data_IF_629448017629
#
_entry.id   IF_629448017629
#
_cell.length_a   1.000
_cell.length_b   1.000
_cell.length_c   1.000
_cell.angle_alpha   90.00
_cell.angle_beta   90.00
_cell.angle_gamma   90.00
#
_symmetry.space_group_name_H-M   'P 1'
#
loop_
_entity.id
_entity.type
_entity.pdbx_description
1 polymer ?
#
# COMPACT_ATOMS: atom_id res chain seq x y z
N UNK A 1 -1.23 50.89 -32.16
CA UNK A 1 -1.29 49.56 -32.51
C UNK A 1 -1.15 49.30 -31.05
N UNK A 2 -1.99 48.84 -29.40
CA UNK A 2 -1.70 48.36 -28.31
C UNK A 2 -1.62 47.10 -28.44
N UNK A 3 -0.40 46.50 -27.92
CA UNK A 3 -0.57 45.56 -27.38
C UNK A 3 -0.70 45.33 -25.69
N UNK A 4 -1.30 44.67 -25.65
CA UNK A 4 -2.09 44.23 -24.14
C UNK A 4 -1.52 42.51 -23.96
N UNK A 5 -0.48 42.89 -23.29
CA UNK A 5 0.37 41.18 -22.62
C UNK A 5 -0.51 41.17 -21.45
N UNK A 6 -1.14 39.80 -21.72
CA UNK A 6 -2.20 38.86 -20.70
C UNK A 6 -1.28 38.13 -19.69
N UNK A 7 -1.21 38.89 -19.05
CA UNK A 7 -0.14 37.75 -17.61
C UNK A 7 -1.30 36.99 -17.07
N UNK A 8 -1.11 35.81 -17.39
CA UNK A 8 -1.52 34.58 -16.91
C UNK A 8 -0.75 34.43 -15.49
N UNK A 9 -1.71 34.59 -14.28
CA UNK A 9 -1.61 34.16 -13.20
C UNK A 9 -1.74 32.59 -13.11
N UNK A 10 -0.84 31.86 -13.18
CA UNK A 10 -0.92 30.88 -12.53
C UNK A 10 -0.81 30.54 -10.99
N UNK A 11 -2.12 30.35 -10.58
CA UNK A 11 -2.42 30.24 -8.85
C UNK A 11 -1.86 28.70 -8.98
N UNK A 12 -0.28 28.43 -8.44
CA UNK A 12 -0.31 27.57 -7.92
C UNK A 12 -0.86 26.94 -6.62
N UNK A 13 -2.02 26.19 -7.03
CA UNK A 13 -2.44 25.30 -5.24
C UNK A 13 -1.52 24.51 -5.01
N UNK A 14 -1.05 25.21 -3.37
CA UNK A 14 -0.56 24.34 -2.32
C UNK A 14 -0.23 23.08 -2.03
N UNK A 15 0.43 21.85 -2.99
CA UNK A 15 0.42 20.59 -2.93
C UNK A 15 0.47 20.58 -1.22
N UNK A 16 -0.51 19.49 -0.72
CA UNK A 16 0.19 19.45 0.69
C UNK A 16 1.42 18.77 0.60
N UNK A 17 2.70 18.69 1.77
CA UNK A 17 3.32 17.56 2.07
C UNK A 17 2.95 16.48 1.75
N UNK A 18 3.76 15.33 1.24
CA UNK A 18 3.42 14.23 1.36
C UNK A 18 4.13 13.68 2.62
N UNK A 19 3.76 12.57 2.72
CA UNK A 19 4.52 11.94 4.10
C UNK A 19 5.67 11.37 4.22
N UNK A 20 6.86 11.86 4.35
CA UNK A 20 7.83 11.42 4.24
C UNK A 20 7.47 9.50 4.18
N UNK A 21 7.34 9.03 3.45
CA UNK A 21 7.26 7.48 3.16
C UNK A 21 8.79 6.49 3.16
N UNK A 22 9.28 7.33 3.08
CA UNK A 22 11.17 6.52 2.95
C UNK A 22 11.45 6.33 4.65
N UNK A 23 10.78 7.43 5.63
CA UNK A 23 10.96 7.07 7.12
C UNK A 23 10.42 5.99 7.51
N UNK A 24 9.38 5.32 7.01
CA UNK A 24 8.43 4.11 7.36
C UNK A 24 9.50 3.06 7.52
N UNK A 25 9.09 2.18 8.50
CA UNK A 25 9.20 1.05 8.76
C UNK A 25 9.66 -0.19 7.50
N UNK A 26 11.11 -0.67 7.10
CA UNK A 26 11.10 -1.32 6.41
C UNK A 26 9.96 -2.95 6.76
N UNK A 27 9.17 -3.25 5.60
CA UNK A 27 8.04 -4.35 5.24
C UNK A 27 9.01 -5.92 5.47
N UNK A 28 8.83 -6.46 6.51
CA UNK A 28 9.17 -7.73 6.90
C UNK A 28 7.96 -8.73 6.23
N UNK A 29 8.76 -10.00 5.75
CA UNK A 29 7.64 -10.87 5.15
C UNK A 29 6.65 -11.72 6.74
N UNK A 30 7.36 -10.92 7.42
CA UNK A 30 5.98 -11.95 8.89
C UNK A 30 5.83 -11.18 9.89
N UNK A 31 4.56 -10.26 10.37
CA UNK A 31 4.79 -9.66 11.36
C UNK A 31 2.76 -9.53 11.98
N UNK A 32 2.71 -8.90 12.98
CA UNK A 32 1.36 -9.36 13.41
C UNK A 32 0.06 -8.59 12.22
N UNK A 33 -0.81 -9.18 12.43
CA UNK A 33 -2.05 -8.72 11.62
C UNK A 33 -2.64 -7.47 12.41
N UNK A 34 -2.96 -6.38 11.32
CA UNK A 34 -3.55 -5.44 12.26
C UNK A 34 -4.86 -5.48 12.37
N UNK A 35 -5.35 -6.50 12.41
CA UNK A 35 -6.88 -7.04 12.60
C UNK A 35 -6.92 -7.40 13.80
N UNK A 36 -5.66 -8.00 14.29
CA UNK A 36 -5.48 -8.18 16.20
C UNK A 36 -5.61 -10.04 16.09
N UNK A 37 -6.61 -10.28 17.04
CA UNK A 37 -6.53 -11.86 16.90
C UNK A 37 -5.17 -13.14 17.40
N UNK A 38 -4.04 -12.06 17.42
CA UNK A 38 -2.94 -12.73 16.92
C UNK A 38 -2.76 -13.86 15.83
N UNK A 39 -3.29 -13.23 15.05
CA UNK A 39 -3.15 -13.76 14.04
C UNK A 39 -1.62 -13.10 13.24
N UNK A 40 -0.90 -14.03 12.47
CA UNK A 40 0.15 -13.77 12.14
C UNK A 40 0.10 -13.72 10.81
N UNK A 41 0.41 -12.57 9.91
CA UNK A 41 0.31 -12.19 8.58
C UNK A 41 2.16 -13.06 8.51
N UNK A 42 2.19 -13.91 7.47
CA UNK A 42 3.30 -14.51 6.66
C UNK A 42 3.37 -14.32 5.28
N UNK A 43 4.81 -14.85 4.55
CA UNK A 43 4.69 -14.47 3.10
C UNK A 43 4.29 -13.38 2.50
N UNK A 44 4.41 -12.28 3.31
CA UNK A 44 4.13 -11.04 2.56
C UNK A 44 5.05 -10.52 1.49
N UNK A 45 4.60 -10.47 0.54
CA UNK A 45 5.36 -10.45 -0.66
C UNK A 45 4.50 -8.97 -1.73
N UNK A 46 4.46 -7.98 -1.70
CA UNK A 46 4.00 -7.00 -2.20
C UNK A 46 4.50 -7.05 -3.77
N UNK A 47 3.96 -6.74 -4.84
CA UNK A 47 4.38 -7.09 -6.36
C UNK A 47 3.48 -5.60 -6.77
N UNK A 48 4.49 -4.77 -7.75
CA UNK A 48 3.29 -3.56 -8.35
C UNK A 48 3.25 -4.30 -9.70
N UNK A 49 1.84 -4.22 -10.30
CA UNK A 49 1.60 -4.63 -11.78
C UNK A 49 0.50 -3.41 -12.33
N UNK A 50 1.25 -2.51 -12.94
CA UNK A 50 0.69 -1.45 -13.22
C UNK A 50 -0.17 -0.61 -12.18
N UNK A 51 -1.57 -0.44 -12.59
CA UNK A 51 -2.27 -0.14 -11.22
C UNK A 51 -2.83 -0.31 -10.01
N UNK A 52 -2.09 -1.71 -10.24
CA UNK A 52 -2.37 -2.49 -8.18
C UNK A 52 -1.28 -3.01 -8.02
N UNK A 53 -1.23 -3.23 -6.32
CA UNK A 53 -0.08 -3.95 -6.18
C UNK A 53 -0.84 -5.34 -5.47
N UNK A 54 -0.48 -6.32 -6.55
CA UNK A 54 -0.82 -7.63 -5.39
C UNK A 54 0.70 -8.34 -5.00
N UNK A 55 -0.12 -8.52 -3.42
CA UNK A 55 0.13 -9.11 -2.60
C UNK A 55 -0.58 -10.48 -1.69
N UNK A 56 0.62 -11.34 -2.34
CA UNK A 56 0.25 -12.87 -1.69
C UNK A 56 0.67 -12.90 -0.18
N UNK A 57 -0.31 -13.31 0.47
CA UNK A 57 0.17 -13.97 2.18
C UNK A 57 -0.69 -14.87 2.31
N UNK A 58 -0.02 -15.24 3.84
CA UNK A 58 -0.34 -16.30 4.71
C UNK A 58 -1.03 -15.37 5.68
N UNK A 59 -1.94 -16.22 6.65
CA UNK A 59 -2.87 -16.19 7.82
C UNK A 59 -2.69 -17.03 8.45
N UNK A 60 -1.88 -16.69 9.79
CA UNK A 60 -1.79 -18.08 10.76
C UNK A 60 -2.54 -17.70 11.77
N UNK A 61 -3.87 -18.70 12.02
CA UNK A 61 -4.20 -18.46 13.66
C UNK A 61 -3.90 -18.79 14.39
N UNK A 62 -4.05 -18.76 15.85
CA UNK A 62 -3.61 -18.74 17.46
C UNK A 62 -3.08 -20.32 17.29
N UNK A 63 -4.06 -21.49 16.56
CA UNK A 63 -4.20 -22.75 17.05
C UNK A 63 -3.57 -23.23 15.74
N UNK A 64 -3.04 -22.49 14.81
CA UNK A 64 -1.89 -23.07 14.23
C UNK A 64 -2.12 -23.15 12.61
N UNK A 65 -3.76 -23.03 12.45
CA UNK A 65 -4.57 -22.77 11.08
C UNK A 65 -3.81 -22.10 10.24
N UNK A 66 -3.26 -22.51 9.25
CA UNK A 66 -3.12 -21.53 7.79
C UNK A 66 -4.07 -21.30 6.67
N UNK A 67 -4.08 -20.14 6.44
CA UNK A 67 -4.98 -19.57 5.22
C UNK A 67 -4.13 -18.71 4.38
N UNK A 68 -4.23 -19.19 3.08
CA UNK A 68 -3.59 -18.63 1.84
C UNK A 68 -4.42 -17.50 1.33
N UNK A 69 -4.23 -16.29 1.22
CA UNK A 69 -5.02 -14.81 0.54
C UNK A 69 -4.34 -14.11 -0.08
N UNK A 70 -4.88 -13.90 -0.48
CA UNK A 70 -4.51 -12.39 -1.95
C UNK A 70 -5.14 -11.03 -1.28
N UNK A 71 -4.04 -10.06 -1.06
CA UNK A 71 -4.56 -8.41 -1.33
C UNK A 71 -4.01 -7.89 -2.58
N UNK A 72 -5.00 -6.87 -2.75
CA UNK A 72 -5.27 -6.33 -3.83
C UNK A 72 -5.38 -4.72 -3.54
N UNK A 73 -3.74 -3.76 -3.80
CA UNK A 73 -4.37 -2.99 -3.44
C UNK A 73 -4.35 -1.89 -4.92
N UNK A 74 -4.50 -0.51 -4.67
CA UNK A 74 -4.52 0.72 -5.66
C UNK A 74 -3.17 0.57 -5.36
N UNK A 75 -2.33 1.27 -6.92
CA UNK A 75 -0.95 1.80 -6.67
C UNK A 75 -1.24 2.94 -7.24
N UNK A 76 -0.57 3.80 -6.66
CA UNK A 76 -0.65 5.25 -6.20
C UNK A 76 0.45 5.83 -6.76
N UNK A 77 1.33 6.37 -7.85
CA UNK A 77 2.50 7.39 -7.95
C UNK A 77 2.50 8.22 -6.74
N UNK A 78 3.92 8.57 -5.99
CA UNK A 78 3.96 9.12 -4.99
C UNK A 78 5.49 9.85 -5.28
N UNK A 79 6.16 10.91 -4.65
CA UNK A 79 7.48 11.05 -4.99
C UNK A 79 8.63 9.99 -4.86
N UNK A 80 8.24 9.97 -6.08
CA UNK A 80 10.23 8.93 -6.26
C UNK A 80 9.71 7.45 -5.99
N UNK A 81 8.21 6.87 -5.83
CA UNK A 81 7.99 5.34 -5.52
C UNK A 81 6.16 5.53 -5.99
N UNK A 82 5.86 3.52 -5.44
CA UNK A 82 4.52 4.07 -5.39
C UNK A 82 4.28 3.59 -3.86
N UNK A 83 2.79 4.45 -3.69
CA UNK A 83 2.13 4.02 -2.62
C UNK A 83 0.64 2.91 -2.88
N UNK A 84 0.96 1.45 -2.53
CA UNK A 84 -0.10 0.41 -2.46
C UNK A 84 -0.93 0.40 -0.91
N UNK A 85 -1.95 1.15 -1.89
CA UNK A 85 -3.08 1.53 -0.42
C UNK A 85 -4.69 0.70 -0.81
N UNK A 86 -5.77 0.90 0.02
CA UNK A 86 -6.67 0.91 -0.03
C UNK A 86 -7.13 -0.61 -0.17
N UNK A 87 -6.72 -1.18 0.64
CA UNK A 87 -6.44 -2.89 0.72
C UNK A 87 -8.24 -3.49 0.91
N UNK A 88 -8.09 -4.22 -0.66
CA UNK A 88 -8.88 -5.44 -0.37
C UNK A 88 -8.10 -7.12 -0.74
N UNK A 89 -8.83 -7.78 0.31
CA UNK A 89 -8.06 -9.12 0.54
C UNK A 89 -9.47 -10.43 0.72
N UNK A 90 -8.74 -11.19 -0.45
CA UNK A 90 -9.62 -12.33 -0.27
C UNK A 90 -8.67 -13.94 0.13
N UNK A 91 -9.39 -14.64 1.05
CA UNK A 91 -9.03 -16.20 0.87
C UNK A 91 -8.74 -16.99 -0.34
N UNK A 92 -7.76 -17.65 -0.66
CA UNK A 92 -7.86 -18.05 -2.24
C UNK A 92 -9.03 -19.07 -1.65
N UNK A 93 -9.09 -19.70 -0.78
CA UNK A 93 -10.69 -21.12 -0.64
C UNK A 93 -11.97 -20.10 -0.98
N UNK A 94 -12.16 -19.28 -0.92
CA UNK A 94 -12.71 -18.32 -0.96
C UNK A 94 -13.95 -18.33 0.21
N UNK A 95 -13.23 -19.02 1.29
CA UNK A 95 -13.87 -18.93 2.74
C UNK A 95 -14.17 -17.25 3.20
N UNK A 96 -13.50 -16.43 3.45
CA UNK A 96 -13.63 -14.86 3.86
C UNK A 96 -12.80 -13.89 3.03
N UNK A 97 -13.33 -12.74 3.22
CA UNK A 97 -12.64 -11.62 2.69
C UNK A 97 -12.51 -10.38 3.11
N UNK A 98 -11.97 -9.21 3.09
CA UNK A 98 -12.66 -8.42 3.34
C UNK A 98 -11.71 -6.98 3.23
N UNK A 99 -11.39 -5.91 3.81
CA UNK A 99 -10.48 -4.57 3.30
C UNK A 99 -9.34 -4.44 4.48
N UNK A 100 -8.30 -3.66 4.43
CA UNK A 100 -7.16 -3.33 4.89
C UNK A 100 -6.67 -2.00 5.32
N UNK A 101 -6.87 -0.88 5.96
CA UNK A 101 -6.48 0.28 6.18
C UNK A 101 -4.55 0.29 6.11
N UNK A 102 -4.17 -1.51 5.71
CA UNK A 102 -2.47 -1.25 5.66
C UNK A 102 -1.85 -0.59 4.38
N UNK A 103 -0.78 0.06 4.93
CA UNK A 103 -0.21 0.92 3.35
C UNK A 103 1.20 0.51 3.06
N UNK A 104 1.55 -0.08 2.04
CA UNK A 104 2.85 -0.30 1.38
C UNK A 104 3.66 0.76 0.27
N UNK A 105 4.42 1.58 0.72
CA UNK A 105 5.19 2.31 -0.11
C UNK A 105 6.40 1.55 -0.47
N UNK A 106 6.78 1.27 -1.91
CA UNK A 106 7.43 0.65 -2.68
C UNK A 106 8.76 1.74 -3.22
N UNK A 107 9.95 1.53 -3.29
CA UNK A 107 10.89 2.53 -3.87
C UNK A 107 12.14 1.97 -4.38
N UNK A 108 12.51 1.61 -5.68
CA UNK A 108 13.91 0.78 -5.74
C UNK A 108 14.07 -0.60 -5.07
N UNK A 109 13.16 -1.00 -5.11
CA UNK A 109 12.77 -2.42 -4.66
C UNK A 109 12.89 -2.43 -3.20
N UNK A 110 12.35 -1.42 -2.50
CA UNK A 110 12.79 -1.42 -0.86
C UNK A 110 11.32 -1.35 -0.58
N UNK A 111 10.49 -2.62 0.00
CA UNK A 111 8.93 -2.30 0.53
C UNK A 111 9.23 -1.29 1.88
N UNK A 112 7.97 -0.65 2.13
CA UNK A 112 8.01 0.18 3.36
C UNK A 112 6.46 -0.02 4.42
N UNK A 113 6.86 -0.37 5.58
CA UNK A 113 4.89 -0.40 6.00
C UNK A 113 4.77 0.92 6.87
N UNK A 114 3.02 0.90 6.54
CA UNK A 114 2.64 2.21 7.40
C UNK A 114 2.90 1.75 8.81
N UNK A 115 3.63 3.14 9.52
CA UNK A 115 3.29 2.83 11.25
C UNK A 115 2.09 2.33 11.40
#
# INVERSE_FOLDING_TARGET
MRRIALLLALTATPALAQPNYESWERLVPRFESTGGAGVMIGEYDPIVLDDRCVTPFTATLPDGQVFRNIALFHAVPVQGGILCTRARWSAMDRSAEGTSPFEVFIKDGVSRRAP
#
